data_IF_846881150957
#
_entry.id   IF_846881150957
#
_cell.length_a   1.000
_cell.length_b   1.000
_cell.length_c   1.000
_cell.angle_alpha   90.00
_cell.angle_beta   90.00
_cell.angle_gamma   90.00
#
_symmetry.space_group_name_H-M   'P 1'
#
loop_
_entity.id
_entity.type
_entity.pdbx_description
1 polymer ?
#
# COMPACT_ATOMS: atom_id res chain seq x y z
N UNK A 1 -15.24 7.29 15.80
CA UNK A 1 -14.47 7.85 14.65
C UNK A 1 -13.29 7.41 13.84
N UNK A 2 -13.07 6.78 12.63
CA UNK A 2 -12.39 6.00 11.75
C UNK A 2 -10.87 6.20 11.52
N UNK A 3 -10.05 5.38 12.20
CA UNK A 3 -8.62 5.47 12.08
C UNK A 3 -8.94 4.78 10.37
N UNK A 4 -7.95 5.19 9.42
CA UNK A 4 -7.27 4.98 8.34
C UNK A 4 -5.87 4.53 8.26
N UNK A 5 -5.91 3.21 8.20
CA UNK A 5 -4.95 2.21 8.42
C UNK A 5 -3.98 2.12 6.65
N UNK A 6 -2.52 2.33 6.78
CA UNK A 6 -1.95 2.50 5.56
C UNK A 6 -1.28 0.75 5.93
N UNK A 7 -0.60 0.60 4.94
CA UNK A 7 0.21 -1.03 4.59
C UNK A 7 1.41 -0.14 3.63
N UNK A 8 2.80 -0.53 4.15
CA UNK A 8 4.00 -0.85 3.30
C UNK A 8 4.02 -1.92 2.41
N UNK A 9 4.08 -2.17 0.85
CA UNK A 9 3.70 -3.46 0.27
C UNK A 9 4.95 -3.71 -0.46
N UNK A 10 5.24 -4.95 -1.37
CA UNK A 10 6.28 -4.80 -2.31
C UNK A 10 5.85 -4.46 -3.07
N UNK A 11 6.53 -4.05 -4.61
CA UNK A 11 5.70 -4.05 -5.83
C UNK A 11 5.13 -5.26 -6.26
N UNK A 12 5.36 -6.54 -6.02
CA UNK A 12 4.73 -7.82 -6.54
C UNK A 12 2.54 -7.62 -5.71
N UNK A 13 2.92 -7.35 -4.62
CA UNK A 13 1.80 -7.59 -3.75
C UNK A 13 0.98 -6.07 -4.20
N UNK A 14 1.32 -5.22 -4.48
CA UNK A 14 0.46 -4.05 -4.93
C UNK A 14 0.02 -4.38 -6.26
N UNK A 15 0.97 -4.78 -7.36
CA UNK A 15 0.71 -5.04 -8.64
C UNK A 15 -0.91 -5.72 -8.81
N UNK A 16 -1.19 -6.43 -7.20
CA UNK A 16 -2.38 -7.01 -7.37
C UNK A 16 -3.51 -6.25 -6.87
N UNK A 17 -3.74 -4.95 -6.47
CA UNK A 17 -4.50 -4.27 -6.70
C UNK A 17 -4.70 -3.46 -7.98
N UNK A 18 -6.26 -3.09 -8.32
CA UNK A 18 -6.82 -2.59 -9.55
C UNK A 18 -6.51 -0.98 -9.22
N UNK A 19 -6.35 -0.71 -8.47
CA UNK A 19 -6.32 0.67 -8.11
C UNK A 19 -5.05 1.45 -8.25
N UNK A 20 -3.94 0.43 -8.74
CA UNK A 20 -2.35 0.96 -8.78
C UNK A 20 -1.97 1.91 -8.98
N UNK A 21 -2.60 2.95 -9.84
CA UNK A 21 -2.59 4.00 -10.13
C UNK A 21 -2.84 5.24 -9.29
N UNK A 22 -3.10 5.04 -8.32
CA UNK A 22 -3.48 5.74 -7.18
C UNK A 22 -2.96 5.54 -6.01
N UNK A 23 -1.69 3.98 -6.03
CA UNK A 23 -0.86 4.15 -5.28
C UNK A 23 0.41 4.82 -5.11
N UNK A 24 0.79 5.14 -3.76
CA UNK A 24 2.07 6.17 -3.95
C UNK A 24 3.50 4.94 -3.99
N UNK A 25 4.61 5.22 -4.35
CA UNK A 25 5.63 4.34 -4.19
C UNK A 25 6.42 5.26 -3.16
N UNK A 26 7.35 4.54 -2.45
CA UNK A 26 8.01 5.45 -1.70
C UNK A 26 9.70 5.24 -2.07
N UNK A 27 10.66 6.09 -1.69
CA UNK A 27 12.28 5.55 -2.36
C UNK A 27 12.82 4.48 -2.90
N UNK A 28 12.49 3.76 -1.59
CA UNK A 28 13.15 2.36 -1.58
C UNK A 28 12.31 0.92 -2.07
N UNK A 29 11.60 1.92 -3.17
CA UNK A 29 10.43 0.68 -3.95
C UNK A 29 9.47 -0.02 -3.10
N UNK A 30 8.88 0.47 -1.76
CA UNK A 30 7.51 -0.07 -1.54
C UNK A 30 6.29 0.91 -1.99
N UNK A 31 5.33 0.46 -1.59
CA UNK A 31 4.29 1.34 -1.91
C UNK A 31 2.92 0.85 -0.95
N UNK A 32 2.55 2.71 -1.07
CA UNK A 32 1.70 2.60 0.84
C UNK A 32 0.29 2.41 0.02
N UNK A 33 -0.25 1.08 0.49
CA UNK A 33 -1.39 0.80 0.38
C UNK A 33 -2.76 1.49 1.51
N UNK A 34 -3.73 1.40 1.09
CA UNK A 34 -4.55 1.72 2.19
C UNK A 34 -5.37 0.69 2.68
N UNK A 35 -6.37 -0.01 3.77
CA UNK A 35 -6.92 -0.89 4.52
C UNK A 35 -7.46 -1.28 3.51
N UNK A 36 -8.48 -0.52 2.57
CA UNK A 36 -9.34 -1.34 1.69
C UNK A 36 -8.86 -2.02 0.24
N UNK A 37 -7.38 -1.31 0.06
CA UNK A 37 -6.71 -1.87 -0.89
C UNK A 37 -6.10 -3.61 -0.42
N UNK A 38 -5.90 -3.35 0.83
CA UNK A 38 -4.81 -4.29 0.95
C UNK A 38 -6.46 -5.91 2.03
N UNK A 39 -7.27 -4.93 2.25
CA UNK A 39 -8.33 -6.00 2.17
C UNK A 39 -9.06 -6.52 1.09
N UNK A 40 -9.25 -5.80 -0.15
CA UNK A 40 -8.90 -6.52 -1.45
C UNK A 40 -8.50 -7.77 -1.82
N UNK A 41 -7.08 -7.30 -1.76
CA UNK A 41 -6.01 -8.64 -2.14
C UNK A 41 -6.29 -9.56 -1.43
N UNK A 42 -6.41 -9.54 0.21
CA UNK A 42 -6.98 -10.51 0.89
C UNK A 42 -7.93 -11.50 -0.03
N UNK A 43 -9.09 -11.17 -0.12
CA UNK A 43 -9.87 -10.95 -0.11
C UNK A 43 -10.09 -12.41 -1.45
N UNK A 44 -9.38 -11.82 -2.79
CA UNK A 44 -8.88 -12.25 -3.72
C UNK A 44 -7.92 -13.70 -3.58
N UNK A 45 -7.49 -13.81 -2.67
CA UNK A 45 -6.37 -15.03 -2.55
C UNK A 45 -7.30 -15.53 -1.45
N UNK A 46 -8.03 -15.31 -0.90
CA UNK A 46 -9.31 -16.34 0.07
C UNK A 46 -8.03 -16.22 1.52
N UNK A 47 -7.43 -15.15 2.22
CA UNK A 47 -6.50 -14.89 3.04
C UNK A 47 -7.51 -14.18 4.14
N UNK A 48 -7.16 -14.17 5.15
CA UNK A 48 -7.92 -13.48 6.73
C UNK A 48 -6.85 -12.25 7.08
N UNK A 49 -5.59 -12.63 6.76
CA UNK A 49 -4.47 -11.67 7.10
C UNK A 49 -3.32 -11.45 6.48
N UNK A 50 -2.30 -10.89 6.76
CA UNK A 50 -1.32 -10.63 5.77
C UNK A 50 -0.20 -11.57 6.11
N UNK A 51 -0.52 -12.28 6.44
CA UNK A 51 0.96 -13.19 7.32
C UNK A 51 0.88 -13.71 5.92
N UNK A 52 2.60 -13.89 5.58
CA UNK A 52 3.38 -14.92 4.34
C UNK A 52 3.16 -13.32 3.56
N UNK A 53 2.29 -12.39 2.93
CA UNK A 53 2.42 -11.65 2.30
C UNK A 53 3.83 -10.53 2.50
N UNK A 54 4.16 -9.59 2.02
CA UNK A 54 5.08 -9.24 2.30
C UNK A 54 4.28 -7.74 2.07
N UNK A 55 3.70 -7.36 2.98
CA UNK A 55 2.92 -6.15 3.65
C UNK A 55 2.83 -6.16 5.07
N UNK A 56 3.21 -4.88 5.57
CA UNK A 56 3.41 -4.35 6.90
C UNK A 56 2.65 -3.55 6.76
N UNK A 57 1.89 -3.38 7.85
CA UNK A 57 1.17 -2.19 8.87
C UNK A 57 1.98 -1.00 8.96
N UNK A 58 1.84 0.11 8.71
CA UNK A 58 2.24 1.07 9.55
C UNK A 58 1.57 2.21 9.88
N UNK A 59 1.74 3.15 10.65
CA UNK A 59 0.76 4.60 11.28
C UNK A 59 0.57 5.23 10.07
N UNK A 60 -0.59 6.14 10.62
CA UNK A 60 -0.88 7.23 9.40
C UNK A 60 0.20 8.19 9.24
N UNK A 61 1.11 8.50 10.33
CA UNK A 61 2.46 9.60 10.72
C UNK A 61 3.46 8.68 9.38
N UNK A 62 3.54 8.00 9.89
CA UNK A 62 4.73 6.92 8.78
C UNK A 62 4.44 7.11 7.25
N UNK A 63 3.17 6.77 6.66
CA UNK A 63 2.84 6.48 5.60
C UNK A 63 2.61 8.18 5.06
N UNK A 64 2.12 9.41 5.92
CA UNK A 64 2.56 10.20 5.31
C UNK A 64 3.98 10.78 5.03
N UNK A 65 4.96 10.38 6.18
CA UNK A 65 6.59 10.77 5.77
C UNK A 65 6.90 10.15 4.82
N UNK A 66 6.39 9.28 4.72
CA UNK A 66 7.42 8.73 3.68
C UNK A 66 6.52 9.20 2.16
N UNK A 67 5.55 9.45 2.17
CA UNK A 67 5.01 10.12 0.54
C UNK A 67 5.77 11.66 0.61
N UNK A 68 6.06 12.38 1.65
CA UNK A 68 6.38 13.46 1.38
C UNK A 68 7.68 13.43 1.15
N UNK A 69 8.55 12.20 1.83
CA UNK A 69 10.16 11.87 1.52
C UNK A 69 10.66 11.60 0.17
N UNK A 70 9.60 11.02 -0.79
CA UNK A 70 10.10 10.83 -1.49
C UNK A 70 9.11 9.70 -2.84
N UNK A 71 7.81 9.78 -1.82
CA UNK A 71 6.72 9.00 -2.76
C UNK A 71 6.39 9.74 -4.01
N UNK A 72 5.45 8.98 -5.16
CA UNK A 72 5.08 9.63 -5.75
C UNK A 72 4.16 8.68 -6.32
N UNK A 73 2.88 9.11 -7.51
CA UNK A 73 1.77 8.06 -7.22
C UNK A 73 2.30 7.27 -8.49
N UNK A 74 1.58 6.47 -8.73
CA UNK A 74 2.07 5.48 -9.52
C UNK A 74 0.97 5.22 -10.42
N UNK A 75 1.65 5.16 -12.05
CA UNK A 75 1.20 5.86 -13.12
C UNK A 75 0.95 6.84 -13.57
N UNK A 76 1.35 7.81 -12.70
CA UNK A 76 1.24 9.84 -13.03
C UNK A 76 2.39 9.79 -14.28
N UNK A 77 1.92 10.63 -14.89
CA UNK A 77 2.87 10.79 -16.26
C UNK A 77 3.33 12.29 -15.93
N UNK A 78 4.40 12.11 -16.09
CA UNK A 78 5.02 13.81 -16.32
C UNK A 78 5.44 14.72 -17.52
#
# INVERSE_FOLDING_TARGET
MNRVRYYSASAEVARQTSTLATTYRTKDGRFILSEKQVNRILSQQGKSDIDGLDVVEISESEAHRLIQLGGYQMGEKK
#
